data_IF_660002551930
#
_entry.id   IF_660002551930
#
_cell.length_a   1.000
_cell.length_b   1.000
_cell.length_c   1.000
_cell.angle_alpha   90.00
_cell.angle_beta   90.00
_cell.angle_gamma   90.00
#
_symmetry.space_group_name_H-M   'P 1'
#
loop_
_entity.id
_entity.type
_entity.pdbx_description
1 polymer ?
#
# COMPACT_ATOMS: atom_id res chain seq x y z
N UNK A 1 -27.78 -10.22 22.37
CA UNK A 1 -27.46 -10.85 21.50
C UNK A 1 -28.13 -10.38 20.26
N UNK A 2 -26.91 -9.67 19.06
CA UNK A 2 -27.58 -8.80 18.59
C UNK A 2 -27.89 -9.93 17.47
N UNK A 3 -29.78 -8.96 17.08
CA UNK A 3 -30.03 -9.88 16.03
C UNK A 3 -29.66 -9.19 14.35
N UNK A 4 -28.82 -10.11 13.16
CA UNK A 4 -29.00 -9.97 12.04
C UNK A 4 -30.23 -9.34 11.67
N UNK A 5 -29.71 -8.01 10.99
CA UNK A 5 -30.74 -7.43 10.14
C UNK A 5 -30.79 -8.21 8.33
N UNK A 6 -31.72 -8.38 7.89
CA UNK A 6 -31.56 -8.35 6.44
C UNK A 6 -32.16 -6.75 5.87
N UNK A 7 -31.03 -6.25 5.15
CA UNK A 7 -31.78 -5.02 4.67
C UNK A 7 -31.78 -5.08 3.14
N UNK A 8 -32.47 -4.65 2.14
CA UNK A 8 -32.89 -4.29 0.83
C UNK A 8 -32.58 -2.87 0.61
N UNK A 9 -31.32 -2.78 -0.34
CA UNK A 9 -30.60 -1.26 -0.55
C UNK A 9 -30.75 -1.31 -2.13
N UNK A 10 -31.52 -0.61 -2.80
CA UNK A 10 -32.06 0.67 -3.81
C UNK A 10 -31.10 1.29 -4.13
N UNK A 11 -30.91 1.70 -6.24
CA UNK A 11 -30.87 2.76 -6.12
C UNK A 11 -32.32 4.10 -6.00
N UNK A 12 -31.88 5.31 -6.25
CA UNK A 12 -32.90 5.99 -6.40
C UNK A 12 -33.39 6.33 -7.47
N UNK A 13 -32.92 5.67 -8.36
CA UNK A 13 -34.17 4.65 -9.63
C UNK A 13 -35.00 3.85 -9.35
N UNK A 14 -34.77 3.22 -7.94
CA UNK A 14 -35.73 2.07 -7.54
C UNK A 14 -35.08 0.66 -7.99
N UNK A 15 -33.92 0.51 -8.46
CA UNK A 15 -33.24 -0.74 -9.19
C UNK A 15 -32.67 -0.92 -7.88
N UNK A 16 -32.57 -2.45 -7.63
CA UNK A 16 -32.27 -3.01 -6.56
C UNK A 16 -30.64 -3.30 -6.92
N UNK A 17 -29.81 -2.98 -5.51
CA UNK A 17 -28.63 -2.96 -6.13
C UNK A 17 -27.99 -4.09 -5.09
N UNK A 18 -28.32 -4.47 -4.04
CA UNK A 18 -28.10 -6.36 -2.92
C UNK A 18 -28.72 -6.00 -1.60
N UNK A 19 -29.11 -7.24 -1.77
CA UNK A 19 -29.94 -7.37 -0.46
C UNK A 19 -28.82 -8.09 0.61
N UNK A 20 -28.48 -7.31 1.62
CA UNK A 20 -27.45 -7.93 2.81
C UNK A 20 -27.88 -7.96 4.23
N UNK A 21 -27.26 -9.60 4.60
CA UNK A 21 -27.73 -9.54 6.14
C UNK A 21 -26.42 -9.21 6.85
N UNK A 22 -26.53 -8.11 7.46
CA UNK A 22 -25.62 -7.82 8.83
C UNK A 22 -25.99 -7.41 10.00
N UNK A 23 -25.17 -7.22 10.71
CA UNK A 23 -25.31 -7.13 12.65
C UNK A 23 -26.01 -5.88 12.41
N UNK A 24 -26.86 -5.70 13.73
CA UNK A 24 -27.41 -4.21 14.11
C UNK A 24 -26.44 -3.12 14.62
N UNK A 25 -25.39 -3.50 15.20
CA UNK A 25 -24.61 -2.64 15.82
C UNK A 25 -23.01 -2.46 14.55
N UNK A 26 -23.41 -2.46 13.32
CA UNK A 26 -22.59 -2.44 11.87
C UNK A 26 -22.59 -1.40 12.39
N UNK A 27 -21.50 -0.08 12.17
CA UNK A 27 -21.15 1.00 11.98
C UNK A 27 -22.09 1.39 10.22
N UNK A 28 -22.37 2.07 10.32
CA UNK A 28 -22.96 3.01 8.64
C UNK A 28 -21.87 3.14 7.72
N UNK A 29 -20.41 3.64 8.13
CA UNK A 29 -19.74 3.84 7.80
C UNK A 29 -18.77 2.29 6.95
N UNK A 30 -18.68 1.38 7.70
CA UNK A 30 -18.24 0.19 7.03
C UNK A 30 -19.38 -0.43 6.70
N UNK A 31 -21.05 -0.28 6.47
CA UNK A 31 -22.14 -0.90 5.82
C UNK A 31 -21.72 -0.66 3.93
N UNK A 32 -21.58 0.82 4.06
CA UNK A 32 -21.31 1.74 2.83
C UNK A 32 -20.56 0.96 1.99
N UNK A 33 -19.28 0.68 3.31
CA UNK A 33 -17.53 0.09 2.19
C UNK A 33 -18.44 -1.27 2.03
N UNK A 34 -19.04 -1.90 2.28
CA UNK A 34 -19.79 -3.06 2.44
C UNK A 34 -20.59 -3.68 0.96
N UNK A 35 -21.51 -2.68 1.01
CA UNK A 35 -22.18 -2.08 -0.48
C UNK A 35 -21.05 -1.74 -1.51
N UNK A 36 -19.90 -0.74 -1.47
CA UNK A 36 -19.84 -0.89 -2.24
C UNK A 36 -18.82 -1.43 -3.05
N UNK A 37 -18.43 -3.31 -2.18
CA UNK A 37 -17.93 -4.53 -3.07
C UNK A 37 -18.63 -5.20 -3.39
N UNK A 38 -20.40 -4.82 -3.59
CA UNK A 38 -21.20 -5.70 -4.08
C UNK A 38 -21.39 -5.74 -5.35
N UNK A 39 -21.76 -6.71 -6.26
CA UNK A 39 -22.00 -7.14 -7.82
C UNK A 39 -22.66 -5.43 -8.10
N UNK A 40 -23.76 -5.71 -7.50
CA UNK A 40 -24.74 -4.39 -8.32
C UNK A 40 -24.28 -2.93 -8.45
N UNK A 41 -22.65 -2.25 -7.84
CA UNK A 41 -22.39 -1.18 -7.84
C UNK A 41 -21.47 -1.08 -9.27
N UNK A 42 -21.61 0.17 -9.94
CA UNK A 42 -21.30 0.29 -10.74
C UNK A 42 -19.39 0.61 -10.88
N UNK A 43 -18.31 0.68 -11.41
CA UNK A 43 -17.17 0.45 -11.19
C UNK A 43 -16.96 2.43 -10.97
N UNK A 44 -15.99 2.25 -10.06
CA UNK A 44 -15.72 4.20 -9.19
C UNK A 44 -16.69 4.64 -8.93
N UNK A 45 -18.04 3.89 -9.13
CA UNK A 45 -19.39 4.81 -7.99
C UNK A 45 -18.65 4.47 -6.73
N UNK A 46 -19.86 5.23 -5.47
CA UNK A 46 -19.40 4.71 -4.51
C UNK A 46 -20.72 5.26 -3.44
N UNK A 47 -21.20 5.03 -2.60
CA UNK A 47 -22.48 5.57 -1.65
C UNK A 47 -22.11 6.27 -1.40
N UNK A 48 -23.24 7.57 -1.39
CA UNK A 48 -23.01 9.10 -0.35
C UNK A 48 -23.28 9.13 0.43
N UNK A 49 -24.86 8.44 0.67
CA UNK A 49 -25.90 8.73 1.33
C UNK A 49 -26.51 7.52 1.44
N UNK A 50 -26.96 6.73 2.46
CA UNK A 50 -28.09 6.23 3.23
C UNK A 50 -29.22 6.73 3.58
N UNK A 51 -30.21 6.35 2.74
CA UNK A 51 -31.21 7.29 3.25
C UNK A 51 -32.80 5.94 3.88
N UNK A 52 -33.19 6.19 4.55
CA UNK A 52 -34.17 5.49 5.22
C UNK A 52 -35.36 6.11 5.68
N UNK A 53 -36.51 5.47 4.24
CA UNK A 53 -37.47 6.42 4.22
C UNK A 53 -37.18 8.00 4.40
N UNK A 54 -37.27 9.18 5.65
CA UNK A 54 -36.88 10.40 5.61
C UNK A 54 -35.66 10.79 6.11
N UNK A 55 -35.07 9.76 6.76
CA UNK A 55 -33.65 9.81 7.51
C UNK A 55 -32.37 9.56 6.68
N UNK A 56 -31.32 10.28 6.71
CA UNK A 56 -30.16 10.43 5.94
C UNK A 56 -29.52 9.70 7.23
N UNK A 57 -28.73 8.45 6.66
CA UNK A 57 -27.84 7.73 7.35
C UNK A 57 -26.35 8.57 7.17
N UNK A 58 -25.89 9.07 8.22
CA UNK A 58 -24.31 10.11 7.97
C UNK A 58 -23.45 9.37 8.72
N UNK A 59 -24.08 8.34 10.24
CA UNK A 59 -23.08 8.15 10.91
C UNK A 59 -23.58 7.45 11.63
N UNK A 60 -23.15 6.75 13.45
CA UNK A 60 -23.66 5.71 13.95
C UNK A 60 -23.47 4.44 13.54
N UNK A 61 -23.85 3.76 14.46
CA UNK A 61 -24.53 2.27 14.12
C UNK A 61 -26.14 2.54 13.18
N UNK A 62 -26.19 0.98 12.68
CA UNK A 62 -27.19 0.42 12.16
C UNK A 62 -28.83 0.69 13.31
N UNK A 63 -28.22 0.50 14.34
CA UNK A 63 -29.10 0.52 15.62
C UNK A 63 -30.03 1.71 16.13
N UNK A 64 -29.11 2.66 15.61
CA UNK A 64 -28.93 3.92 16.25
C UNK A 64 -29.52 4.85 15.11
N UNK A 65 -29.64 4.15 14.36
CA UNK A 65 -30.27 4.86 13.36
C UNK A 65 -31.75 4.78 12.97
N UNK A 66 -32.21 3.63 13.89
CA UNK A 66 -33.74 3.17 14.00
C UNK A 66 -33.85 1.95 12.89
N UNK A 67 -32.76 1.21 12.34
CA UNK A 67 -33.12 0.48 11.41
C UNK A 67 -33.50 -0.99 11.43
N UNK A 68 -34.73 -1.51 11.03
CA UNK A 68 -34.90 -2.84 11.54
C UNK A 68 -35.56 -3.95 10.55
N UNK A 69 -35.27 -5.15 10.84
CA UNK A 69 -35.02 -6.35 9.89
C UNK A 69 -36.24 -6.17 8.76
N UNK A 70 -36.11 -6.18 7.51
CA UNK A 70 -36.62 -5.73 6.31
C UNK A 70 -36.76 -4.81 5.93
N UNK A 71 -36.06 -3.61 6.60
CA UNK A 71 -35.97 -2.40 5.61
C UNK A 71 -35.64 -2.42 4.70
N UNK A 72 -35.96 -0.63 3.82
CA UNK A 72 -35.86 -0.19 2.46
C UNK A 72 -34.68 0.66 2.75
N UNK A 73 -33.64 0.73 2.49
CA UNK A 73 -32.85 1.50 1.99
C UNK A 73 -32.49 2.17 0.32
N UNK A 74 -32.22 3.28 0.28
CA UNK A 74 -32.20 3.99 -0.68
C UNK A 74 -30.52 4.38 -0.81
N UNK A 75 -29.81 3.77 -1.87
CA UNK A 75 -28.35 4.67 -2.12
C UNK A 75 -28.21 5.32 -2.77
N UNK A 76 -27.86 6.47 -2.11
CA UNK A 76 -27.44 7.53 -3.24
C UNK A 76 -25.83 7.06 -3.53
N UNK A 77 -25.78 6.68 -4.72
CA UNK A 77 -24.28 6.73 -4.97
C UNK A 77 -23.82 8.00 -6.65
N UNK A 78 -22.92 8.36 -6.14
CA UNK A 78 -22.08 9.78 -6.54
C UNK A 78 -20.64 8.69 -7.51
N UNK A 79 -20.27 9.39 -8.34
CA UNK A 79 -19.39 9.35 -9.44
C UNK A 79 -18.30 9.82 -8.60
N UNK A 80 -18.35 11.41 -7.62
CA UNK A 80 -17.21 12.12 -7.61
C UNK A 80 -15.84 11.15 -6.86
N UNK A 81 -14.99 11.68 -6.76
CA UNK A 81 -13.73 11.03 -6.12
C UNK A 81 -13.29 11.58 -4.68
N UNK A 82 -13.57 10.47 -3.87
CA UNK A 82 -13.26 11.15 -2.87
C UNK A 82 -11.75 10.57 -1.82
N UNK A 83 -11.84 11.12 -0.89
CA UNK A 83 -10.52 10.79 0.29
C UNK A 83 -9.28 11.25 -0.08
N UNK A 84 -8.31 10.69 0.40
CA UNK A 84 -6.73 10.57 0.33
C UNK A 84 -5.98 10.11 -0.67
N UNK A 85 -5.14 10.29 -1.62
CA UNK A 85 -4.31 9.88 -2.51
C UNK A 85 -3.31 10.69 -2.20
N UNK A 86 -2.11 9.38 -1.94
CA UNK A 86 -0.65 10.46 -1.89
C UNK A 86 0.32 9.30 -2.65
N UNK A 87 1.42 9.49 -2.95
CA UNK A 87 2.79 8.82 -3.28
C UNK A 87 3.27 8.47 -2.68
N UNK A 88 3.67 7.09 -2.84
CA UNK A 88 4.42 6.11 -1.37
C UNK A 88 5.78 5.98 -1.97
N UNK A 89 6.53 5.92 -1.74
CA UNK A 89 7.70 5.95 -2.43
C UNK A 89 8.63 4.98 -1.15
N UNK A 90 8.62 3.34 -1.74
CA UNK A 90 9.67 2.48 -1.05
C UNK A 90 10.92 2.86 -0.11
N UNK A 91 10.07 3.31 0.75
CA UNK A 91 11.43 3.67 1.96
C UNK A 91 11.19 3.35 3.28
N UNK A 92 12.11 3.34 4.54
CA UNK A 92 12.10 2.53 5.65
C UNK A 92 10.32 2.73 6.23
N UNK A 93 9.79 1.66 7.02
CA UNK A 93 8.91 1.36 7.43
C UNK A 93 8.20 2.46 8.61
N UNK A 94 9.10 2.98 9.20
CA UNK A 94 9.58 3.50 10.66
C UNK A 94 9.34 5.12 10.45
N UNK A 95 10.12 5.40 9.56
CA UNK A 95 9.81 6.64 9.22
C UNK A 95 9.40 7.67 8.23
N UNK A 96 7.71 7.84 8.47
CA UNK A 96 7.36 8.61 7.68
C UNK A 96 7.79 9.83 6.99
N UNK A 97 8.87 10.45 7.62
CA UNK A 97 9.46 11.45 7.54
C UNK A 97 10.34 12.16 5.95
N UNK A 98 10.43 10.90 5.20
CA UNK A 98 10.91 11.27 4.19
C UNK A 98 10.74 11.40 2.66
N UNK A 99 9.48 10.91 2.74
CA UNK A 99 8.66 10.59 1.40
C UNK A 99 8.70 12.05 0.38
N UNK A 100 8.74 11.80 -0.63
CA UNK A 100 8.30 13.61 -1.49
C UNK A 100 6.58 13.70 -1.28
N UNK A 101 6.37 14.62 -0.54
CA UNK A 101 4.63 14.31 -0.17
C UNK A 101 4.04 14.73 -1.20
N UNK A 102 4.17 14.01 -2.64
CA UNK A 102 2.04 14.05 -3.23
C UNK A 102 1.14 14.00 -3.12
N UNK A 103 0.36 14.40 -2.46
CA UNK A 103 -0.83 14.20 -1.74
C UNK A 103 -1.83 14.94 -2.64
N UNK A 104 -2.81 13.96 -2.64
CA UNK A 104 -3.92 15.04 -3.19
C UNK A 104 -5.53 14.30 -2.10
N UNK A 105 -6.19 15.58 -1.81
CA UNK A 105 -7.08 15.53 -0.60
C UNK A 105 -8.47 16.16 -1.21
N UNK A 106 -9.24 14.83 -1.84
CA UNK A 106 -10.81 15.62 -2.49
C UNK A 106 -11.73 15.78 -1.54
N UNK A 107 -12.30 17.06 -1.57
CA UNK A 107 -13.40 17.24 -0.57
C UNK A 107 -14.56 17.07 -1.32
N UNK A 108 -15.81 16.91 -0.30
CA UNK A 108 -17.24 16.93 -1.00
C UNK A 108 -17.71 18.20 -2.18
N UNK A 109 -16.90 19.05 -1.93
CA UNK A 109 -17.53 21.05 -2.55
C UNK A 109 -17.09 20.06 -3.72
N UNK A 110 -16.23 19.38 -4.34
CA UNK A 110 -16.11 19.28 -6.13
C UNK A 110 -14.36 19.94 -6.01
N UNK A 111 -13.86 20.28 -4.41
CA UNK A 111 -12.56 20.88 -4.35
C UNK A 111 -11.87 20.02 -4.37
N UNK A 112 -10.25 19.58 -5.02
CA UNK A 112 -9.30 18.79 -4.56
C UNK A 112 -7.96 20.01 -4.02
N UNK A 113 -7.08 19.46 -2.51
CA UNK A 113 -6.27 19.98 -2.33
C UNK A 113 -5.16 19.23 -3.19
N UNK A 114 -4.42 19.84 -3.57
CA UNK A 114 -2.88 19.34 -4.51
C UNK A 114 -1.76 19.76 -3.60
N UNK A 115 -0.91 19.20 -3.15
CA UNK A 115 0.14 19.34 -2.46
C UNK A 115 1.54 18.66 -2.95
N UNK A 116 2.36 19.22 -3.60
CA UNK A 116 3.23 18.57 -4.56
C UNK A 116 4.73 18.89 -3.51
N UNK A 117 4.94 19.00 -2.24
CA UNK A 117 6.04 19.16 -1.75
C UNK A 117 5.86 20.01 -0.24
N UNK A 118 6.76 19.34 0.82
CA UNK A 118 5.86 19.47 2.05
C UNK A 118 6.35 20.87 2.46
N UNK A 119 7.37 21.55 1.94
CA UNK A 119 7.50 23.24 1.60
C UNK A 119 6.67 24.67 1.24
N UNK A 120 5.37 23.57 0.93
CA UNK A 120 5.05 24.62 -0.03
C UNK A 120 3.22 24.41 0.21
N UNK A 121 2.50 25.92 0.21
CA UNK A 121 1.05 25.32 0.41
C UNK A 121 0.53 24.01 -0.09
N UNK A 122 -0.39 23.36 -0.29
CA UNK A 122 -1.52 23.22 -0.97
C UNK A 122 -2.08 23.99 -2.04
N UNK A 123 -2.22 23.90 -3.05
CA UNK A 123 -3.01 24.35 -4.43
C UNK A 123 -4.48 24.10 -4.23
N UNK A 124 -5.53 25.02 -4.04
CA UNK A 124 -6.92 24.05 -3.98
C UNK A 124 -7.39 24.30 -5.31
N UNK A 125 -7.83 23.08 -6.18
CA UNK A 125 -8.17 23.01 -7.46
C UNK A 125 -9.92 22.91 -7.38
N UNK A 126 -10.90 23.08 -8.83
CA UNK A 126 -12.22 22.30 -9.19
C UNK A 126 -11.32 21.38 -9.85
N UNK A 127 -12.39 19.98 -9.63
CA UNK A 127 -11.92 18.93 -10.88
C UNK A 127 -12.97 18.82 -11.15
N UNK A 128 -13.14 17.94 -12.55
CA UNK A 128 -13.79 17.24 -13.71
C UNK A 128 -14.04 16.00 -13.87
N UNK A 129 -14.68 15.15 -13.89
CA UNK A 129 -14.16 13.33 -14.66
C UNK A 129 -15.70 13.71 -15.57
N UNK A 130 -14.10 13.26 -16.82
CA UNK A 130 -14.96 13.11 -17.89
C UNK A 130 -15.01 11.46 -17.89
N UNK A 131 -15.04 10.86 -19.36
CA UNK A 131 -16.13 9.68 -19.66
C UNK A 131 -14.81 8.29 -19.25
N UNK A 132 -15.73 7.22 -18.64
CA UNK A 132 -15.15 5.95 -18.26
C UNK A 132 -14.59 5.09 -19.24
N UNK A 133 -13.17 4.52 -19.59
CA UNK A 133 -12.98 3.79 -20.47
C UNK A 133 -12.49 2.82 -19.67
N UNK A 134 -12.84 1.53 -20.77
CA UNK A 134 -12.32 0.13 -20.19
C UNK A 134 -10.91 0.14 -20.76
N UNK A 135 -10.51 -1.15 -19.75
CA UNK A 135 -9.02 -1.13 -19.96
C UNK A 135 -8.65 -2.58 -19.41
N UNK A 136 -7.72 -3.43 -19.53
CA UNK A 136 -7.30 -4.68 -19.72
C UNK A 136 -7.17 -5.03 -18.12
N UNK A 137 -6.86 -4.39 -17.83
CA UNK A 137 -6.63 -4.02 -15.99
C UNK A 137 -7.84 -3.61 -15.13
N UNK A 138 -8.65 -2.47 -15.83
CA UNK A 138 -9.77 -2.29 -15.19
C UNK A 138 -10.63 -1.27 -15.81
N UNK A 139 -10.68 0.36 -15.34
CA UNK A 139 -11.09 1.23 -15.96
C UNK A 139 -10.17 2.24 -15.88
N UNK A 140 -10.12 3.97 -16.68
CA UNK A 140 -9.82 5.23 -17.11
C UNK A 140 -10.71 6.16 -16.46
N UNK A 141 -10.49 7.25 -16.07
CA UNK A 141 -11.25 8.31 -16.28
C UNK A 141 -10.52 9.11 -16.49
N UNK A 142 -10.88 10.19 -17.32
CA UNK A 142 -9.76 11.57 -17.61
C UNK A 142 -10.61 12.27 -16.20
N UNK A 143 -9.40 13.05 -16.31
CA UNK A 143 -9.28 14.54 -14.78
C UNK A 143 -8.86 15.58 -15.42
N UNK A 144 -9.87 16.63 -15.45
CA UNK A 144 -9.17 18.01 -15.09
C UNK A 144 -9.29 18.89 -13.97
N UNK A 145 -8.32 19.29 -13.42
CA UNK A 145 -7.94 20.26 -12.41
C UNK A 145 -7.92 21.16 -12.69
N UNK A 146 -8.87 22.39 -12.77
CA UNK A 146 -8.43 23.93 -12.74
C UNK A 146 -8.43 24.65 -11.60
N UNK A 147 -7.34 24.93 -11.27
CA UNK A 147 -6.85 26.28 -10.06
C UNK A 147 -8.09 27.03 -9.76
N UNK A 148 -8.22 27.45 -8.17
CA UNK A 148 -8.88 28.02 -8.09
C UNK A 148 -8.17 29.52 -7.70
N UNK A 149 -7.17 30.11 -7.29
CA UNK A 149 -6.70 30.81 -7.19
C UNK A 149 -5.71 31.25 -8.03
N UNK A 150 -5.72 31.79 -9.25
CA UNK A 150 -5.05 32.45 -10.33
C UNK A 150 -3.67 32.77 -10.26
N UNK A 151 -2.91 32.31 -11.15
CA UNK A 151 -1.46 33.10 -10.93
C UNK A 151 -1.95 34.56 -10.84
N UNK A 152 0.22 35.17 -10.72
CA UNK A 152 -0.33 36.48 -10.89
C UNK A 152 -0.75 37.63 -11.50
N UNK A 153 -1.28 36.55 -12.68
CA UNK A 153 -1.27 37.38 -14.27
C UNK A 153 -2.82 37.05 -14.55
N UNK A 154 -3.60 36.14 -13.39
CA UNK A 154 -5.06 36.38 -13.37
C UNK A 154 -5.29 35.29 -14.77
N UNK A 155 -4.50 34.52 -15.26
CA UNK A 155 -4.72 33.51 -15.95
C UNK A 155 -4.89 32.04 -15.46
N UNK A 156 -6.16 31.05 -15.17
CA UNK A 156 -6.30 30.26 -14.81
C UNK A 156 -5.81 28.97 -15.67
N UNK A 157 -4.99 28.47 -14.46
CA UNK A 157 -4.06 27.11 -14.32
C UNK A 157 -4.63 25.92 -14.62
N UNK A 158 -4.69 24.67 -15.59
CA UNK A 158 -5.57 23.99 -15.66
C UNK A 158 -4.51 22.65 -15.62
N UNK A 159 -4.43 21.64 -15.45
CA UNK A 159 -3.97 20.36 -15.67
C UNK A 159 -4.79 18.99 -15.99
N UNK A 160 -4.23 18.35 -17.11
CA UNK A 160 -5.03 17.50 -17.02
C UNK A 160 -4.28 15.77 -16.03
N UNK A 161 -5.08 14.87 -15.85
CA UNK A 161 -5.15 14.02 -15.07
C UNK A 161 -5.82 12.87 -15.60
N UNK A 162 -6.07 11.24 -14.81
CA UNK A 162 -6.39 10.27 -15.47
C UNK A 162 -6.49 9.58 -14.04
N UNK A 163 -7.21 9.21 -13.60
CA UNK A 163 -8.05 8.13 -12.36
C UNK A 163 -8.29 6.94 -12.89
N UNK A 164 -7.10 6.22 -12.97
CA UNK A 164 -7.32 4.68 -13.05
C UNK A 164 -8.04 3.61 -11.46
N UNK A 165 -8.83 3.08 -11.98
CA UNK A 165 -9.81 1.90 -11.36
C UNK A 165 -10.03 0.70 -11.41
N UNK A 166 -9.65 -0.11 -10.33
CA UNK A 166 -9.17 -1.51 -10.14
C UNK A 166 -10.71 -1.93 -10.65
N UNK A 167 -10.76 -2.91 -11.50
CA UNK A 167 -11.78 -3.70 -11.86
C UNK A 167 -12.53 -4.75 -10.72
N UNK A 168 -11.54 -5.22 -9.67
CA UNK A 168 -10.99 -6.50 -8.41
C UNK A 168 -11.47 -5.25 -7.24
N UNK A 169 -11.00 -4.37 -7.18
CA UNK A 169 -11.06 -3.24 -5.97
C UNK A 169 -11.61 -1.98 -5.96
N UNK A 170 -12.62 -1.58 -5.18
CA UNK A 170 -12.88 -0.11 -5.39
C UNK A 170 -11.93 0.88 -4.36
N UNK A 171 -11.08 0.45 -3.67
CA UNK A 171 -10.46 1.11 -3.14
C UNK A 171 -8.43 0.86 -3.78
N UNK A 172 -8.31 0.17 -4.82
CA UNK A 172 -7.14 0.51 -5.60
C UNK A 172 -7.22 1.11 -6.92
N UNK A 173 -7.22 2.41 -6.29
CA UNK A 173 -7.03 3.62 -7.17
C UNK A 173 -6.29 4.41 -7.31
N UNK A 174 -5.75 4.67 -8.75
CA UNK A 174 -4.55 5.71 -8.44
C UNK A 174 -5.36 7.28 -9.40
N UNK A 175 -4.51 8.35 -9.17
CA UNK A 175 -4.01 9.27 -9.77
C UNK A 175 -3.14 9.52 -10.48
N UNK A 176 -2.99 10.20 -12.11
CA UNK A 176 -1.74 10.22 -12.62
C UNK A 176 -2.09 11.72 -12.88
N UNK A 177 -1.21 12.81 -12.98
CA UNK A 177 -1.17 14.20 -12.99
C UNK A 177 0.29 14.43 -13.78
N UNK A 178 0.36 14.42 -15.28
CA UNK A 178 1.87 14.22 -15.70
C UNK A 178 2.40 15.45 -15.54
N UNK A 179 1.69 16.75 -15.92
CA UNK A 179 2.18 18.25 -15.33
C UNK A 179 2.80 17.80 -14.40
N UNK A 180 1.87 17.70 -13.14
CA UNK A 180 2.93 17.97 -12.22
C UNK A 180 3.65 17.10 -11.58
N UNK A 181 4.22 15.66 -12.44
CA UNK A 181 4.78 15.11 -12.36
C UNK A 181 4.60 14.16 -10.93
N UNK A 182 3.01 14.02 -11.13
CA UNK A 182 2.24 13.27 -9.73
C UNK A 182 1.66 11.82 -10.33
N UNK A 183 2.27 10.98 -9.33
CA UNK A 183 1.60 9.84 -9.61
C UNK A 183 1.33 9.39 -7.88
N UNK A 184 0.17 9.48 -7.51
CA UNK A 184 -0.52 8.94 -6.22
C UNK A 184 -1.72 8.09 -6.71
N UNK A 185 -1.62 7.40 -5.03
CA UNK A 185 -2.81 6.35 -5.23
C UNK A 185 -3.78 6.26 -3.80
N UNK A 186 -4.70 5.66 -3.72
CA UNK A 186 -5.51 5.89 -2.61
C UNK A 186 -4.82 5.59 -1.56
N UNK A 187 -5.40 6.14 -0.41
CA UNK A 187 -4.53 5.77 1.01
C UNK A 187 -4.63 4.55 1.60
N UNK A 188 -6.55 4.09 1.14
CA UNK A 188 -6.78 3.02 2.12
C UNK A 188 -5.81 1.80 1.37
N UNK A 189 -5.82 1.76 -0.26
CA UNK A 189 -4.70 0.84 -0.70
C UNK A 189 -3.38 0.74 -0.31
N UNK A 190 -2.56 2.12 -0.06
CA UNK A 190 -1.73 1.91 0.38
C UNK A 190 -1.22 1.39 1.91
N UNK A 191 -2.13 1.67 2.59
CA UNK A 191 -2.47 1.26 3.67
C UNK A 191 -2.08 -0.41 3.52
N UNK A 192 -3.24 -1.17 3.23
CA UNK A 192 -3.58 -2.42 2.93
C UNK A 192 -2.13 -2.98 2.57
N UNK A 193 -1.14 -2.44 1.23
CA UNK A 193 -0.28 -2.64 1.39
C UNK A 193 0.92 -2.36 2.02
N UNK A 194 1.03 -1.50 3.05
CA UNK A 194 1.89 -1.19 4.18
C UNK A 194 1.83 -2.50 4.78
N UNK A 195 0.62 -3.25 5.33
CA UNK A 195 0.50 -4.30 6.52
C UNK A 195 1.00 -5.34 5.42
N UNK A 196 0.75 -5.66 4.19
CA UNK A 196 1.09 -6.92 3.50
C UNK A 196 2.60 -6.91 3.35
N UNK A 197 3.01 -5.97 3.72
CA UNK A 197 4.65 -5.94 3.53
C UNK A 197 5.01 -6.33 4.66
N UNK A 198 4.95 -5.79 6.10
CA UNK A 198 4.99 -5.71 7.53
C UNK A 198 4.58 -7.67 7.69
N UNK A 199 3.87 -7.85 7.08
CA UNK A 199 3.39 -9.49 7.23
C UNK A 199 4.54 -10.40 6.71
N UNK A 200 4.43 -10.14 5.83
CA UNK A 200 5.85 -10.91 4.42
C UNK A 200 6.71 -10.41 5.55
N UNK A 201 7.77 -9.55 5.81
CA UNK A 201 8.59 -9.35 6.68
C UNK A 201 8.88 -10.07 7.76
N UNK A 202 8.00 -10.10 8.84
CA UNK A 202 7.12 -11.21 9.70
C UNK A 202 7.65 -12.63 9.35
N UNK A 203 7.08 -12.93 8.30
CA UNK A 203 7.03 -14.47 7.95
C UNK A 203 8.58 -14.49 7.43
N UNK A 204 9.27 -13.54 6.43
CA UNK A 204 11.06 -13.75 6.47
C UNK A 204 11.64 -13.88 7.54
N UNK A 205 11.47 -12.94 8.31
CA UNK A 205 12.02 -13.13 10.18
C UNK A 205 11.91 -14.39 10.76
N UNK A 206 10.86 -15.03 10.42
CA UNK A 206 10.13 -16.42 11.55
C UNK A 206 11.15 -17.36 10.75
N UNK A 207 10.85 -17.67 9.77
CA UNK A 207 11.69 -18.57 8.96
C UNK A 207 12.78 -18.31 8.66
N UNK A 208 13.62 -17.00 9.12
CA UNK A 208 14.91 -17.23 8.74
C UNK A 208 15.21 -17.53 10.15
N UNK A 209 14.30 -17.73 11.21
CA UNK A 209 14.64 -18.49 12.73
C UNK A 209 14.74 -19.65 12.60
N UNK A 210 13.53 -20.13 12.23
CA UNK A 210 13.78 -21.52 12.76
C UNK A 210 14.23 -21.96 11.17
N UNK A 211 15.18 -21.50 10.17
CA UNK A 211 15.84 -22.21 9.32
C UNK A 211 17.25 -21.72 9.39
N UNK A 212 17.76 -20.71 10.51
CA UNK A 212 18.80 -20.92 10.96
C UNK A 212 19.47 -22.26 11.68
N UNK A 213 20.77 -22.67 10.88
CA UNK A 213 20.94 -23.75 11.60
C UNK A 213 21.59 -23.55 12.44
N UNK A 214 20.78 -24.57 13.69
CA UNK A 214 20.88 -25.09 14.72
C UNK A 214 22.33 -25.16 14.78
N UNK A 215 22.80 -23.99 16.41
CA UNK A 215 24.69 -23.87 15.99
C UNK A 215 24.75 -25.31 16.81
N UNK A 216 25.82 -25.69 16.75
CA UNK A 216 27.09 -27.24 16.82
C UNK A 216 26.33 -27.31 18.54
N UNK A 217 26.38 -26.55 19.12
CA UNK A 217 26.27 -26.58 20.51
C UNK A 217 24.52 -27.06 20.93
N UNK A 218 23.71 -26.26 19.88
CA UNK A 218 22.11 -26.38 20.42
C UNK A 218 21.63 -27.62 19.37
N UNK A 219 22.62 -28.32 18.18
CA UNK A 219 22.11 -29.51 17.54
C UNK A 219 22.78 -30.72 18.65
N UNK A 220 23.82 -30.17 19.67
CA UNK A 220 24.13 -31.77 20.27
C UNK A 220 22.76 -31.95 21.42
N UNK A 221 22.60 -30.91 21.49
CA UNK A 221 20.81 -31.40 22.67
C UNK A 221 19.37 -32.08 21.65
N UNK A 222 19.93 -31.55 20.48
CA UNK A 222 18.80 -32.17 19.31
C UNK A 222 18.39 -33.77 19.10
N UNK A 223 19.92 -34.18 19.27
CA UNK A 223 20.18 -35.49 18.55
C UNK A 223 19.58 -36.31 19.97
N UNK A 224 19.97 -35.79 21.25
CA UNK A 224 19.72 -37.03 22.23
C UNK A 224 17.98 -37.22 22.50
N UNK A 225 17.34 -36.58 21.53
CA UNK A 225 15.88 -36.92 21.73
C UNK A 225 15.00 -35.94 23.30
N UNK A 226 15.91 -34.91 23.53
CA UNK A 226 15.81 -34.06 24.65
C UNK A 226 15.25 -32.10 23.99
N UNK A 227 13.41 -32.22 23.68
CA UNK A 227 13.40 -30.90 23.65
C UNK A 227 13.33 -30.76 24.70
N UNK A 228 13.92 -29.22 24.92
CA UNK A 228 14.02 -28.29 26.37
C UNK A 228 12.65 -27.31 25.86
N UNK A 229 11.80 -27.37 26.69
CA UNK A 229 10.98 -25.90 26.96
C UNK A 229 11.32 -25.01 27.91
N UNK A 230 11.58 -23.89 28.10
CA UNK A 230 11.89 -23.05 28.62
C UNK A 230 11.10 -22.51 28.83
N UNK A 231 9.69 -23.08 29.89
CA UNK A 231 8.59 -22.02 30.82
C UNK A 231 8.94 -22.07 32.13
N UNK A 232 9.62 -21.13 32.64
CA UNK A 232 9.39 -20.79 34.08
C UNK A 232 10.69 -21.08 34.91
N UNK A 233 11.76 -21.28 34.52
CA UNK A 233 13.05 -21.32 35.04
C UNK A 233 13.23 -22.72 35.77
N UNK A 234 12.53 -23.99 34.96
CA UNK A 234 12.48 -25.19 35.83
C UNK A 234 12.83 -26.21 34.42
N UNK A 235 13.76 -26.92 34.97
CA UNK A 235 14.12 -27.82 33.63
C UNK A 235 13.35 -29.77 34.25
N UNK A 236 12.66 -29.45 33.43
CA UNK A 236 12.25 -31.40 33.67
C UNK A 236 12.33 -32.01 31.91
N UNK A 237 12.97 -33.39 32.70
CA UNK A 237 13.22 -34.26 30.94
C UNK A 237 12.83 -34.99 30.66
N UNK A 238 11.52 -35.27 29.69
CA UNK A 238 11.07 -36.45 28.91
C UNK A 238 11.48 -36.59 27.62
N UNK A 239 11.45 -38.50 27.50
CA UNK A 239 12.23 -39.16 26.64
C UNK A 239 11.09 -39.38 25.35
N UNK A 240 11.40 -38.86 24.44
CA UNK A 240 9.95 -39.33 23.21
C UNK A 240 11.35 -39.93 21.70
N UNK A 241 11.56 -40.72 21.54
CA UNK A 241 12.04 -41.36 20.88
C UNK A 241 11.37 -40.99 19.45
N UNK A 242 11.65 -40.51 18.31
CA UNK A 242 11.07 -40.16 17.27
C UNK A 242 12.47 -41.07 16.15
N UNK A 243 12.14 -41.46 15.06
CA UNK A 243 13.24 -42.20 14.07
C UNK A 243 13.07 -41.04 13.09
N UNK A 244 14.67 -40.91 12.39
CA UNK A 244 15.08 -40.06 11.09
C UNK A 244 14.50 -40.86 10.06
N UNK A 245 14.48 -39.94 8.73
CA UNK A 245 14.53 -40.48 7.45
C UNK A 245 15.38 -39.35 6.84
N UNK A 246 16.60 -39.91 6.38
CA UNK A 246 16.99 -38.70 5.61
C UNK A 246 16.76 -38.52 4.18
N UNK A 247 16.89 -37.81 3.53
CA UNK A 247 17.29 -37.32 1.95
C UNK A 247 17.19 -35.82 1.37
N UNK A 248 18.47 -35.42 0.77
CA UNK A 248 18.69 -34.38 -0.51
C UNK A 248 19.00 -33.34 -0.31
N UNK A 249 19.91 -32.68 -0.20
CA UNK A 249 21.44 -32.13 -0.23
C UNK A 249 21.16 -30.92 -1.76
N UNK A 250 21.62 -29.65 -0.94
CA UNK A 250 22.05 -28.70 -1.97
C UNK A 250 21.50 -27.64 -3.38
N UNK A 251 21.56 -26.39 -2.60
CA UNK A 251 22.31 -25.50 -3.37
C UNK A 251 21.93 -23.94 -2.79
N UNK A 252 22.80 -23.63 -2.03
CA UNK A 252 23.24 -22.00 -2.07
C UNK A 252 24.38 -21.28 -1.94
N UNK A 253 25.00 -20.19 -2.74
CA UNK A 253 26.29 -19.46 -2.53
C UNK A 253 26.32 -18.86 -1.59
N UNK A 254 27.60 -18.48 -1.01
CA UNK A 254 28.03 -17.63 0.21
C UNK A 254 28.43 -15.85 -0.78
N UNK A 255 27.89 -15.01 0.07
CA UNK A 255 28.63 -13.83 0.18
C UNK A 255 29.04 -13.25 1.66
N UNK A 256 30.39 -13.72 1.73
CA UNK A 256 30.78 -13.23 3.11
C UNK A 256 31.36 -12.23 2.97
N UNK A 257 30.46 -10.68 3.96
CA UNK A 257 31.33 -9.73 3.85
C UNK A 257 31.41 -9.14 5.62
N UNK A 258 33.01 -9.35 5.55
CA UNK A 258 33.73 -9.52 6.81
C UNK A 258 33.52 -8.51 7.69
N UNK A 259 32.93 -8.34 8.90
CA UNK A 259 32.76 -7.20 9.74
C UNK A 259 33.49 -7.51 10.93
N UNK A 260 34.54 -6.61 11.10
CA UNK A 260 35.99 -6.88 12.06
C UNK A 260 35.12 -6.51 13.38
N UNK A 261 35.28 -7.25 14.61
CA UNK A 261 35.06 -7.31 15.65
C UNK A 261 36.51 -6.04 16.43
N UNK A 262 35.51 -5.05 17.18
CA UNK A 262 36.27 -4.18 17.95
C UNK A 262 35.95 -4.93 19.73
N UNK A 263 36.95 -5.46 20.36
CA UNK A 263 37.18 -4.97 21.56
C UNK A 263 36.20 -4.59 22.68
N UNK A 264 35.05 -5.16 23.08
CA UNK A 264 34.94 -4.42 24.86
C UNK A 264 35.94 -4.10 25.73
N UNK A 265 35.95 -3.04 25.99
CA UNK A 265 36.87 -3.23 27.53
C UNK A 265 35.94 -2.30 28.19
N UNK A 266 36.30 -3.43 29.77
CA UNK A 266 35.53 -2.96 30.87
C UNK A 266 36.10 -1.67 31.82
N UNK A 267 35.19 -0.81 32.00
CA UNK A 267 35.26 0.91 32.85
C UNK A 267 33.86 0.96 33.73
N UNK A 268 34.27 0.75 34.90
CA UNK A 268 33.65 0.85 36.07
C UNK A 268 32.55 1.96 36.10
N UNK A 269 31.63 1.43 36.70
CA UNK A 269 30.46 2.72 37.29
C UNK A 269 30.65 3.10 38.23
N UNK A 270 30.15 4.67 38.33
CA UNK A 270 30.19 5.58 39.46
C UNK A 270 28.60 6.18 39.13
N UNK A 271 27.94 6.77 40.38
CA UNK A 271 26.93 7.36 40.28
C UNK A 271 27.33 8.91 40.78
N UNK A 272 26.58 10.05 39.88
CA UNK A 272 25.71 10.90 40.43
C UNK A 272 25.27 11.86 39.52
N UNK A 273 24.16 12.44 40.53
CA UNK A 273 23.20 13.25 38.66
C UNK A 273 23.69 14.60 39.06
N UNK A 274 23.73 15.98 38.18
CA UNK A 274 23.03 16.83 38.19
C UNK A 274 22.50 17.59 37.14
N UNK A 275 21.41 18.09 36.93
CA UNK A 275 21.04 19.19 36.34
C UNK A 275 20.99 20.14 34.89
N UNK A 276 19.82 20.35 34.31
CA UNK A 276 19.96 21.00 32.99
C UNK A 276 20.73 22.41 32.98
N UNK A 277 21.21 22.79 31.99
CA UNK A 277 21.62 23.58 31.35
C UNK A 277 21.82 23.97 29.82
N UNK A 278 21.16 24.07 28.96
CA UNK A 278 21.23 24.53 27.75
C UNK A 278 21.57 26.47 27.56
N UNK A 279 22.90 26.53 27.33
CA UNK A 279 23.01 27.86 26.68
C UNK A 279 23.79 27.88 25.94
N UNK A 280 24.12 28.56 24.58
CA UNK A 280 24.41 28.45 23.79
C UNK A 280 26.19 29.27 23.90
N UNK A 281 26.70 29.09 22.41
CA UNK A 281 28.09 29.54 21.80
C UNK A 281 29.21 28.94 22.44
N UNK A 282 29.99 28.40 20.91
CA UNK A 282 31.31 29.24 21.08
C UNK A 282 31.49 29.24 19.21
N UNK A 283 32.24 29.79 18.57
CA UNK A 283 32.30 29.41 16.96
C UNK A 283 33.96 28.59 16.81
N UNK A 284 34.24 28.08 15.97
CA UNK A 284 35.35 27.68 15.11
C UNK A 284 35.72 27.64 14.00
N UNK A 285 36.83 28.27 13.03
CA UNK A 285 37.07 28.80 12.25
C UNK A 285 37.87 27.43 11.59
N UNK A 286 37.42 27.10 9.95
CA UNK A 286 38.19 26.53 9.29
C UNK A 286 39.11 25.41 9.66
N UNK A 287 38.74 24.51 8.59
CA UNK A 287 39.80 23.67 7.90
C UNK A 287 39.27 21.98 7.44
N UNK A 288 39.02 22.39 6.18
CA UNK A 288 39.47 21.03 4.96
C UNK A 288 39.50 21.40 3.79
N UNK A 289 40.49 20.68 3.02
CA UNK A 289 40.49 20.97 2.04
C UNK A 289 40.01 19.74 0.73
N UNK A 290 39.79 20.36 -0.48
CA UNK A 290 38.85 19.99 -1.44
C UNK A 290 39.52 18.58 -1.90
N UNK A 291 38.75 17.24 -1.18
CA UNK A 291 38.99 15.90 -2.33
C UNK A 291 37.86 15.69 -2.93
N UNK A 292 37.59 16.38 -4.68
CA UNK A 292 36.34 15.38 -5.22
C UNK A 292 36.84 14.23 -5.21
N UNK A 293 35.99 13.59 -5.02
CA UNK A 293 36.17 12.04 -5.21
C UNK A 293 35.25 11.99 -6.71
N UNK A 294 36.05 11.01 -7.61
CA UNK A 294 35.60 10.63 -8.45
C UNK A 294 34.36 9.13 -8.56
N UNK A 295 33.88 9.20 -7.37
CA UNK A 295 32.83 8.08 -7.01
C UNK A 295 31.33 8.10 -7.64
N UNK A 296 31.65 9.70 -8.39
CA UNK A 296 29.79 9.86 -9.30
C UNK A 296 29.30 9.00 -10.53
N UNK A 297 30.95 8.91 -11.12
CA UNK A 297 31.01 8.19 -12.18
C UNK A 297 30.53 6.82 -12.70
N UNK A 298 30.78 6.23 -11.44
CA UNK A 298 30.31 4.82 -11.46
C UNK A 298 29.39 4.35 -10.92
N UNK A 299 28.64 4.79 -9.87
CA UNK A 299 27.32 4.75 -9.82
C UNK A 299 26.10 5.18 -11.03
N UNK A 300 26.22 6.52 -12.15
CA UNK A 300 25.55 6.61 -13.44
C UNK A 300 26.32 5.37 -13.98
N UNK A 301 26.94 4.89 -14.29
CA UNK A 301 27.46 3.74 -15.20
C UNK A 301 27.02 2.40 -14.94
N UNK A 302 26.56 2.25 -13.95
CA UNK A 302 25.95 0.92 -13.27
C UNK A 302 24.99 1.03 -13.35
N UNK A 303 24.35 2.25 -13.28
CA UNK A 303 22.67 2.25 -13.04
C UNK A 303 22.28 2.16 -14.79
N UNK A 304 23.38 3.14 -15.71
CA UNK A 304 22.79 3.09 -17.03
C UNK A 304 22.88 1.73 -17.56
N UNK A 305 24.01 1.00 -17.17
CA UNK A 305 24.22 -0.59 -17.59
C UNK A 305 22.75 -1.11 -17.21
N UNK A 306 22.34 -1.27 -16.03
CA UNK A 306 21.36 -2.05 -15.42
C UNK A 306 20.05 -1.75 -16.31
N UNK A 307 19.40 -0.23 -16.83
CA UNK A 307 18.45 -0.32 -17.53
C UNK A 307 18.82 -0.98 -18.65
N UNK A 308 19.89 -0.49 -19.46
CA UNK A 308 20.61 -1.22 -20.84
C UNK A 308 19.99 -3.09 -21.07
N UNK A 309 20.37 -3.72 -19.55
CA UNK A 309 19.74 -4.64 -19.35
C UNK A 309 18.24 -5.02 -19.40
N UNK A 310 17.60 -4.66 -18.50
CA UNK A 310 16.13 -4.27 -18.32
C UNK A 310 15.81 -4.69 -19.38
N UNK A 311 16.06 -3.54 -20.29
CA UNK A 311 15.41 -3.09 -21.90
C UNK A 311 15.37 -4.27 -22.93
N UNK A 312 16.65 -5.00 -22.85
CA UNK A 312 17.12 -6.46 -23.52
C UNK A 312 16.53 -7.28 -23.18
N UNK A 313 15.93 -7.58 -21.94
CA UNK A 313 14.98 -8.75 -21.10
C UNK A 313 13.54 -8.28 -21.78
N UNK A 314 13.03 -6.98 -21.58
CA UNK A 314 11.84 -6.76 -22.30
C UNK A 314 11.67 -7.10 -23.77
N UNK A 315 12.75 -6.53 -24.30
CA UNK A 315 12.83 -7.22 -25.89
C UNK A 315 12.52 -8.86 -25.96
N UNK A 316 13.58 -9.21 -25.12
CA UNK A 316 13.51 -10.76 -25.54
C UNK A 316 12.03 -11.28 -25.07
N UNK A 317 11.45 -10.66 -24.12
CA UNK A 317 10.34 -10.97 -23.11
C UNK A 317 9.52 -10.93 -24.42
N UNK A 318 9.44 -9.72 -25.47
CA UNK A 318 7.77 -9.27 -26.41
C UNK A 318 8.88 -10.06 -27.64
N UNK A 319 9.92 -10.93 -27.99
CA UNK A 319 9.69 -11.58 -28.96
C UNK A 319 9.07 -13.34 -28.33
N UNK A 320 9.65 -13.60 -27.61
CA UNK A 320 8.69 -14.91 -26.97
C UNK A 320 7.48 -14.61 -27.07
N UNK A 321 6.90 -13.84 -26.78
CA UNK A 321 5.33 -13.48 -26.78
C UNK A 321 4.75 -13.45 -28.21
N UNK A 322 5.63 -12.84 -28.87
CA UNK A 322 4.69 -13.07 -30.43
C UNK A 322 5.44 -14.48 -31.19
N UNK A 323 5.95 -14.75 -30.47
CA UNK A 323 6.63 -16.67 -31.32
C UNK A 323 5.63 -17.34 -30.75
N UNK A 324 5.00 -17.24 -29.43
CA UNK A 324 3.80 -18.01 -28.51
C UNK A 324 2.80 -17.70 -29.59
N UNK A 325 1.92 -16.28 -29.87
CA UNK A 325 1.37 -15.85 -30.97
C UNK A 325 1.27 -16.52 -32.19
N UNK A 326 2.38 -16.75 -32.81
CA UNK A 326 2.29 -17.10 -33.91
C UNK A 326 2.14 -18.45 -33.97
N UNK A 327 2.59 -19.26 -32.84
CA UNK A 327 2.92 -20.51 -32.76
C UNK A 327 1.35 -21.08 -32.71
N UNK A 328 0.36 -20.41 -31.59
CA UNK A 328 -0.83 -20.22 -31.38
C UNK A 328 -1.77 -19.99 -32.68
N UNK A 329 -1.49 -19.22 -33.46
CA UNK A 329 -1.98 -19.32 -34.73
C UNK A 329 -1.91 -20.46 -35.74
N UNK A 330 -0.46 -20.61 -35.73
CA UNK A 330 -0.62 -22.44 -36.40
C UNK A 330 -0.92 -23.61 -35.78
N UNK A 331 -1.14 -23.38 -34.75
CA UNK A 331 -1.72 -24.68 -34.19
C UNK A 331 -3.85 -24.68 -34.52
N UNK A 332 -3.90 -23.51 -34.36
CA UNK A 332 -5.12 -23.18 -34.19
C UNK A 332 -5.74 -22.28 -35.43
N UNK A 333 -5.57 -22.89 -37.04
CA UNK A 333 -5.60 -22.85 -38.58
C UNK A 333 -6.94 -22.09 -38.51
N UNK A 334 -6.40 -20.83 -39.17
CA UNK A 334 -7.80 -20.43 -39.93
C UNK A 334 -9.20 -20.76 -40.05
N UNK A 335 -9.78 -20.77 -38.84
CA UNK A 335 -11.55 -20.83 -38.65
C UNK A 335 -11.75 -19.77 -38.35
N UNK A 336 -11.35 -18.70 -39.33
CA UNK A 336 -11.56 -17.33 -39.32
C UNK A 336 -11.89 -16.74 -40.79
N UNK A 337 -12.61 -17.56 -41.61
CA UNK A 337 -13.14 -16.91 -43.46
C UNK A 337 -14.47 -16.88 -43.00
N UNK A 338 -14.96 -16.05 -43.54
CA UNK A 338 -16.57 -15.53 -43.36
C UNK A 338 -17.38 -16.47 -43.32
#
# INVERSE_FOLDING_TARGET
SYEPLQLTVSLLSGVPLATLTVESCMQVQVFKERLEKSEGMAPGCWVSSLICGAVVLEEGTLEEAGLENGAELVAICSEEIRGDFEEFEPGCPTCDYNTKLHRLSFKPDGIVSVQVSFHKEPVMCRYWMGELRETTRGYDKSLEFTRLDPDSNGVPQTFAGTLHLSARSGIRRSIAIPDLKMQVKDLRWLKEMGQEMQQKRLWSLMWEREMAPLTPEENLDYRNGLIKFRLDGRIEYRDSLIDYHEGLVDKQMSCRGRGKRGKLATGKFHKEPATAECYQADKHKACHGRKRGNLSMDKFQKEEAALRLQKMEDSRQRRRLTKARKAHRQQHGDYWVW
#
